data_IF_581962630458
#
_entry.id   IF_581962630458
#
_cell.length_a   1.000
_cell.length_b   1.000
_cell.length_c   1.000
_cell.angle_alpha   90.00
_cell.angle_beta   90.00
_cell.angle_gamma   90.00
#
_symmetry.space_group_name_H-M   'P 1'
#
loop_
_entity.id
_entity.type
_entity.pdbx_description
1 polymer ?
#
# COMPACT_ATOMS: atom_id res chain seq x y z
N UNK A 1 -31.03 53.23 34.05
CA UNK A 1 -30.25 53.66 33.41
C UNK A 1 -29.05 52.41 33.06
N UNK A 2 -28.96 51.63 32.66
CA UNK A 2 -27.64 50.60 32.55
C UNK A 2 -26.52 51.19 32.31
N UNK A 3 -25.63 51.20 33.44
CA UNK A 3 -24.31 52.07 33.46
C UNK A 3 -23.63 50.89 32.17
N UNK A 4 -22.69 52.91 31.35
CA UNK A 4 -22.20 52.03 30.02
C UNK A 4 -20.65 51.09 30.12
N UNK A 5 -20.38 51.16 31.17
CA UNK A 5 -19.18 49.95 31.58
C UNK A 5 -19.93 48.42 31.58
N UNK A 6 -21.13 48.02 31.51
CA UNK A 6 -21.97 46.78 31.18
C UNK A 6 -22.28 46.24 30.27
N UNK A 7 -22.53 47.58 29.91
CA UNK A 7 -23.24 47.20 27.53
C UNK A 7 -21.24 47.14 27.43
N UNK A 8 -20.13 47.17 27.58
CA UNK A 8 -18.94 47.51 27.41
C UNK A 8 -18.54 46.29 27.62
N UNK A 9 -18.69 45.82 28.95
CA UNK A 9 -18.38 44.29 29.19
C UNK A 9 -18.96 43.40 28.54
N UNK A 10 -20.21 43.30 28.58
CA UNK A 10 -21.46 42.81 27.49
C UNK A 10 -20.50 42.39 26.18
N UNK A 11 -20.06 43.07 25.75
CA UNK A 11 -19.74 43.86 24.15
C UNK A 11 -18.21 43.05 24.05
N UNK A 12 -17.29 43.08 24.97
CA UNK A 12 -16.09 42.38 25.06
C UNK A 12 -16.33 40.95 25.33
N UNK A 13 -17.39 40.58 26.27
CA UNK A 13 -17.40 38.83 26.40
C UNK A 13 -18.06 38.50 25.36
N UNK A 14 -19.08 38.96 24.06
CA UNK A 14 -19.40 38.60 23.13
C UNK A 14 -18.24 38.39 21.86
N UNK A 15 -17.27 39.76 22.00
CA UNK A 15 -16.24 39.43 20.91
C UNK A 15 -15.08 38.82 21.54
N UNK A 16 -14.80 37.72 22.54
CA UNK A 16 -13.53 36.78 23.21
C UNK A 16 -14.27 35.48 22.73
N UNK A 17 -15.72 35.36 22.66
CA UNK A 17 -16.57 34.10 22.58
C UNK A 17 -16.14 33.63 20.92
N UNK A 18 -16.90 34.93 20.19
CA UNK A 18 -16.55 34.69 19.07
C UNK A 18 -15.40 34.19 18.33
N UNK A 19 -14.12 35.30 18.41
CA UNK A 19 -12.75 35.19 18.80
C UNK A 19 -12.26 33.52 18.79
N UNK A 20 -12.60 33.43 20.39
CA UNK A 20 -12.41 31.61 20.74
C UNK A 20 -13.27 30.69 19.77
N UNK A 21 -13.99 30.91 19.30
CA UNK A 21 -15.07 30.13 18.29
C UNK A 21 -14.71 29.93 16.77
N UNK A 22 -13.52 31.08 16.26
CA UNK A 22 -12.53 31.32 15.19
C UNK A 22 -11.68 30.39 15.49
N UNK A 23 -10.91 30.66 16.71
CA UNK A 23 -10.37 29.76 17.29
C UNK A 23 -10.03 28.19 16.73
N UNK A 24 -10.96 27.79 17.14
CA UNK A 24 -11.51 26.47 17.09
C UNK A 24 -12.12 25.82 16.01
N UNK A 25 -12.29 26.85 14.97
CA UNK A 25 -12.68 26.22 13.63
C UNK A 25 -11.38 26.25 12.90
N UNK A 26 -10.67 27.41 13.12
CA UNK A 26 -8.87 27.58 12.31
C UNK A 26 -7.93 26.15 13.02
N UNK A 27 -8.34 26.17 14.10
CA UNK A 27 -7.92 25.02 14.83
C UNK A 27 -8.23 23.85 13.68
N UNK A 28 -9.34 23.41 13.70
CA UNK A 28 -10.04 22.21 13.12
C UNK A 28 -9.50 22.37 11.82
N UNK A 29 -9.47 23.11 10.94
CA UNK A 29 -9.42 23.53 9.71
C UNK A 29 -8.09 23.01 9.11
N UNK A 30 -7.39 23.77 9.91
CA UNK A 30 -5.84 23.86 9.83
C UNK A 30 -5.02 22.27 10.37
N UNK A 31 -5.92 21.67 11.49
CA UNK A 31 -5.66 20.25 11.71
C UNK A 31 -6.11 19.00 9.91
N UNK A 32 -7.41 19.18 9.91
CA UNK A 32 -7.96 18.60 8.94
C UNK A 32 -7.06 18.85 7.41
N UNK A 33 -6.79 20.01 7.21
CA UNK A 33 -4.76 20.36 6.05
C UNK A 33 -4.25 19.64 6.41
N UNK A 34 -3.92 19.78 7.45
CA UNK A 34 -2.31 19.03 7.89
C UNK A 34 -2.23 16.85 8.00
N UNK A 35 -3.41 16.87 8.73
CA UNK A 35 -4.11 15.56 8.26
C UNK A 35 -4.30 15.04 7.14
N UNK A 36 -4.70 15.48 6.09
CA UNK A 36 -4.63 15.16 4.73
C UNK A 36 -3.50 15.46 3.76
N UNK A 37 -2.47 16.77 4.25
CA UNK A 37 -1.06 16.63 3.66
C UNK A 37 -0.34 15.23 4.64
N UNK A 38 -0.78 14.94 5.58
CA UNK A 38 0.40 13.45 6.17
C UNK A 38 -0.31 12.35 5.42
N UNK A 39 -1.51 12.34 5.06
CA UNK A 39 -2.06 10.78 4.89
C UNK A 39 -1.55 10.81 3.19
N UNK A 40 -1.56 12.10 2.16
CA UNK A 40 -1.15 12.08 0.75
C UNK A 40 0.47 11.78 1.28
N UNK A 41 1.31 12.48 1.92
CA UNK A 41 2.27 12.27 1.90
C UNK A 41 2.87 10.69 2.33
N UNK A 42 1.99 10.32 3.43
CA UNK A 42 2.47 8.85 3.66
C UNK A 42 2.14 8.00 2.49
N UNK A 43 1.23 7.90 2.01
CA UNK A 43 0.47 7.48 0.64
C UNK A 43 1.50 7.03 -0.50
N UNK A 44 2.07 8.33 -0.36
CA UNK A 44 3.20 8.44 -1.92
C UNK A 44 4.19 7.33 -0.67
N UNK A 45 4.76 7.26 0.20
CA UNK A 45 5.79 7.09 0.10
C UNK A 45 5.71 5.38 0.45
N UNK A 46 4.50 4.82 0.86
CA UNK A 46 4.00 3.79 0.34
C UNK A 46 4.20 3.19 -0.50
N UNK A 47 3.95 3.58 -1.46
CA UNK A 47 4.46 3.31 -3.01
C UNK A 47 5.73 3.45 -3.27
N UNK A 48 6.68 4.24 -2.77
CA UNK A 48 8.09 4.44 -2.70
C UNK A 48 9.13 3.04 -2.27
N UNK A 49 8.09 2.64 -1.15
CA UNK A 49 8.78 1.40 0.12
C UNK A 49 8.43 -0.06 -0.92
N UNK A 50 7.16 0.12 -2.26
CA UNK A 50 6.99 -1.15 -2.70
C UNK A 50 7.82 -0.67 -3.99
N UNK A 51 8.23 0.45 -4.73
CA UNK A 51 8.97 0.40 -5.77
C UNK A 51 10.21 -0.43 -5.59
N UNK A 52 11.27 0.50 -4.62
CA UNK A 52 12.57 -0.47 -3.51
C UNK A 52 12.30 -1.49 -3.32
N UNK A 53 11.41 -2.16 -2.93
CA UNK A 53 10.91 -3.51 -2.40
C UNK A 53 11.35 -4.79 -4.00
N UNK A 54 10.42 -3.79 -5.06
CA UNK A 54 10.05 -4.58 -6.29
C UNK A 54 11.82 -4.66 -6.94
N UNK A 55 12.13 -3.23 -6.88
CA UNK A 55 13.85 -3.28 -7.43
C UNK A 55 14.99 -3.96 -7.07
N UNK A 56 14.53 -4.77 -5.21
CA UNK A 56 15.68 -5.72 -4.79
C UNK A 56 15.29 -7.27 -5.04
N UNK A 57 14.36 -7.43 -6.16
CA UNK A 57 13.38 -8.89 -6.09
C UNK A 57 13.86 -8.78 -7.48
N UNK A 58 14.44 -10.05 -8.03
CA UNK A 58 14.28 -10.14 -9.18
C UNK A 58 12.97 -11.00 -9.92
N UNK A 59 12.30 -10.42 -10.82
CA UNK A 59 10.51 -10.99 -10.94
C UNK A 59 9.53 -11.26 -10.00
N UNK A 60 9.31 -10.25 -9.76
CA UNK A 60 8.45 -10.57 -8.47
C UNK A 60 6.99 -10.52 -8.86
N UNK A 61 6.19 -11.76 -8.55
CA UNK A 61 4.56 -11.95 -8.63
C UNK A 61 4.18 -10.35 -8.93
N UNK A 62 3.11 -10.13 -9.95
CA UNK A 62 2.27 -9.03 -10.26
C UNK A 62 1.58 -8.74 -8.95
N UNK A 63 1.00 -9.24 -8.40
CA UNK A 63 0.63 -9.33 -6.80
C UNK A 63 1.17 -8.92 -5.62
N UNK A 64 2.14 -9.39 -5.76
CA UNK A 64 3.23 -8.83 -4.69
C UNK A 64 4.26 -7.20 -5.15
N UNK A 65 4.33 -7.24 -6.58
CA UNK A 65 4.27 -6.26 -6.92
C UNK A 65 3.41 -5.04 -6.99
N UNK A 66 2.28 -4.67 -7.42
CA UNK A 66 1.22 -3.97 -7.40
C UNK A 66 0.75 -3.49 -5.72
N UNK A 67 0.99 -4.51 -4.59
CA UNK A 67 -0.40 -4.08 -3.46
C UNK A 67 0.78 -5.47 -2.34
N UNK A 68 1.97 -5.38 -2.23
CA UNK A 68 2.78 -5.82 -1.25
C UNK A 68 3.03 -5.30 0.08
N UNK A 69 2.94 -3.51 -0.16
CA UNK A 69 2.40 -2.64 0.78
C UNK A 69 1.22 -2.33 0.85
N UNK A 70 0.47 -2.60 2.49
CA UNK A 70 -0.34 -1.57 2.91
C UNK A 70 0.48 -0.58 3.29
N UNK A 71 -0.81 0.68 3.25
CA UNK A 71 -1.02 1.82 4.13
C UNK A 71 -1.92 2.12 4.37
N UNK A 72 -2.13 2.57 6.33
CA UNK A 72 -3.41 3.03 6.88
C UNK A 72 -3.42 3.73 7.93
N UNK A 73 -4.67 4.35 7.86
CA UNK A 73 -4.79 5.49 8.88
C UNK A 73 -5.84 4.74 9.87
N UNK A 74 -5.40 4.77 10.96
CA UNK A 74 -6.21 4.34 12.32
C UNK A 74 -6.09 4.91 13.22
N UNK A 75 -7.56 5.36 13.98
CA UNK A 75 -7.88 6.57 14.89
C UNK A 75 -7.50 5.80 16.82
N UNK A 76 -6.15 6.50 17.07
CA UNK A 76 -5.75 6.04 18.33
C UNK A 76 -6.57 6.96 19.08
N UNK A 77 -7.86 6.99 19.56
CA UNK A 77 -8.67 7.61 20.55
C UNK A 77 -9.27 9.51 19.72
N UNK A 78 -9.68 10.31 20.43
CA UNK A 78 -10.19 11.42 20.17
C UNK A 78 -9.53 11.92 19.42
N UNK A 79 -8.23 12.21 19.52
CA UNK A 79 -6.86 12.93 18.87
C UNK A 79 -6.00 12.55 18.17
N UNK A 80 -5.79 10.90 18.49
CA UNK A 80 -4.54 10.47 17.58
C UNK A 80 -4.87 9.54 16.01
N UNK A 81 -3.88 9.76 15.45
CA UNK A 81 -4.16 8.72 14.46
C UNK A 81 -2.77 8.76 14.12
N UNK A 82 -2.97 7.12 14.46
CA UNK A 82 -1.64 6.06 13.72
C UNK A 82 -1.68 6.10 12.39
N UNK A 83 -0.29 6.28 11.64
CA UNK A 83 -0.25 6.41 10.51
C UNK A 83 0.70 4.83 9.96
N UNK A 84 0.27 4.14 9.54
CA UNK A 84 1.31 2.56 9.11
C UNK A 84 1.60 2.21 8.11
N UNK A 85 2.33 2.21 7.71
CA UNK A 85 3.54 1.29 5.96
C UNK A 85 3.73 -0.16 6.49
N UNK A 86 3.45 -0.93 5.99
CA UNK A 86 3.48 -2.64 6.02
C UNK A 86 3.39 -3.77 5.22
N UNK A 87 4.09 -4.73 5.34
CA UNK A 87 3.86 -5.72 4.17
C UNK A 87 2.27 -6.66 4.93
N UNK A 88 1.26 -6.93 3.97
CA UNK A 88 0.61 -7.90 3.96
C UNK A 88 0.81 -9.07 4.44
N UNK A 89 0.43 -9.96 5.25
CA UNK A 89 0.64 -10.76 5.78
C UNK A 89 0.91 -11.94 5.13
N UNK A 90 0.26 -12.19 3.87
CA UNK A 90 -0.18 -12.90 2.55
C UNK A 90 1.32 -12.75 1.97
N UNK A 91 1.28 -11.55 2.14
CA UNK A 91 2.36 -11.12 0.91
C UNK A 91 3.40 -11.19 1.27
N UNK A 92 3.81 -11.13 2.83
CA UNK A 92 5.14 -11.60 3.91
C UNK A 92 5.30 -12.86 3.64
N UNK A 93 4.35 -13.63 3.18
CA UNK A 93 4.93 -14.84 3.08
C UNK A 93 5.37 -15.65 2.07
N UNK A 94 5.20 -14.98 0.80
CA UNK A 94 5.50 -14.90 -0.33
C UNK A 94 7.26 -13.61 -0.47
N UNK A 95 6.77 -12.57 -0.07
CA UNK A 95 8.41 -11.33 0.34
C UNK A 95 9.56 -12.03 1.29
N UNK A 96 9.10 -12.87 1.92
CA UNK A 96 9.80 -13.39 3.00
C UNK A 96 10.66 -14.28 2.44
N UNK A 97 9.98 -15.15 1.34
CA UNK A 97 10.88 -15.95 0.71
C UNK A 97 11.70 -15.75 -0.35
N UNK A 98 11.82 -14.38 -0.78
CA UNK A 98 12.25 -13.14 -1.39
C UNK A 98 13.12 -12.64 -0.66
N UNK A 99 13.08 -12.42 0.21
CA UNK A 99 13.38 -11.15 1.30
C UNK A 99 14.46 -11.74 2.52
N UNK A 100 13.73 -12.16 3.31
CA UNK A 100 14.18 -12.78 4.48
C UNK A 100 14.76 -14.30 4.45
N UNK A 101 14.17 -15.39 4.04
CA UNK A 101 14.47 -16.84 4.28
C UNK A 101 14.73 -17.03 2.40
N UNK A 102 16.30 -17.78 3.03
CA UNK A 102 16.87 -18.59 1.55
C UNK A 102 15.96 -19.36 0.40
N UNK A 103 14.74 -19.75 0.65
CA UNK A 103 13.65 -20.89 -0.03
C UNK A 103 13.12 -19.88 -1.13
N UNK A 104 14.04 -20.76 -2.39
CA UNK A 104 13.01 -19.30 -3.49
C UNK A 104 11.59 -20.20 -3.66
N UNK A 105 10.29 -18.95 -3.81
CA UNK A 105 9.59 -19.31 -4.43
C UNK A 105 8.97 -19.65 -5.28
N UNK A 106 7.98 -21.33 -5.20
CA UNK A 106 7.91 -22.09 -6.41
C UNK A 106 6.14 -21.57 -7.02
N UNK A 107 6.59 -20.47 -7.15
CA UNK A 107 4.39 -19.53 -7.57
C UNK A 107 4.62 -19.49 -8.88
N UNK A 108 3.67 -19.64 -9.39
CA UNK A 108 3.39 -19.73 -10.70
C UNK A 108 3.27 -18.13 -11.25
N UNK A 109 3.94 -17.68 -12.21
CA UNK A 109 4.36 -15.83 -12.17
C UNK A 109 3.40 -15.67 -13.73
N UNK A 110 2.40 -14.95 -13.94
CA UNK A 110 1.98 -14.80 -15.31
C UNK A 110 2.59 -14.12 -16.09
N UNK A 111 2.37 -14.72 -17.64
CA UNK A 111 3.29 -14.29 -18.89
C UNK A 111 3.30 -13.14 -19.28
N UNK A 112 1.61 -12.49 -18.98
CA UNK A 112 1.34 -11.73 -19.93
C UNK A 112 0.19 -10.68 -18.48
N UNK A 113 0.27 -9.13 -18.26
CA UNK A 113 -0.92 -8.22 -17.45
C UNK A 113 -1.87 -8.88 -17.60
N UNK A 114 -2.47 -9.15 -18.96
CA UNK A 114 -3.81 -9.06 -19.54
C UNK A 114 -4.22 -10.40 -18.92
N UNK A 115 -3.97 -11.40 -18.20
CA UNK A 115 -4.01 -12.92 -17.79
C UNK A 115 -4.43 -12.14 -15.60
N UNK A 116 -3.81 -10.92 -15.31
CA UNK A 116 -4.04 -10.31 -13.80
C UNK A 116 -4.78 -9.49 -14.06
N UNK A 117 -5.60 -9.49 -12.55
CA UNK A 117 -6.53 -8.46 -12.45
C UNK A 117 -5.91 -7.03 -11.92
N UNK A 118 -6.72 -6.34 -11.35
CA UNK A 118 -6.02 -4.75 -10.94
C UNK A 118 -5.39 -4.89 -9.64
N UNK A 119 -5.25 -5.92 -8.98
CA UNK A 119 -4.26 -6.54 -7.93
C UNK A 119 -3.22 -7.33 -7.95
N UNK A 120 -3.46 -7.97 -9.18
CA UNK A 120 -1.93 -9.04 -9.90
C UNK A 120 -2.41 -10.23 -9.36
N UNK A 121 -3.34 -9.99 -9.35
CA UNK A 121 -3.98 -11.85 -9.22
C UNK A 121 -4.42 -12.41 -10.31
N UNK A 122 -3.99 -13.59 -10.79
CA UNK A 122 -4.65 -14.52 -11.98
C UNK A 122 -6.11 -14.47 -12.26
N UNK A 123 -6.70 -14.20 -13.12
CA UNK A 123 -7.93 -13.69 -13.01
C UNK A 123 -8.77 -15.15 -13.34
N UNK A 124 -9.69 -15.14 -12.55
CA UNK A 124 -10.66 -16.47 -12.58
C UNK A 124 -10.21 -17.78 -11.83
N UNK A 125 -8.82 -17.64 -11.18
CA UNK A 125 -8.15 -18.81 -10.97
C UNK A 125 -8.86 -20.15 -10.29
N UNK A 126 -9.30 -20.01 -9.19
CA UNK A 126 -10.31 -20.35 -8.51
C UNK A 126 -11.21 -21.51 -9.25
N UNK A 127 -12.38 -20.75 -9.76
CA UNK A 127 -13.22 -20.99 -10.77
C UNK A 127 -12.79 -21.69 -11.71
N UNK A 128 -11.68 -21.35 -12.33
CA UNK A 128 -10.93 -21.93 -13.64
C UNK A 128 -10.87 -22.94 -13.31
N UNK A 129 -9.49 -23.15 -12.39
CA UNK A 129 -9.73 -24.46 -11.80
C UNK A 129 -10.27 -25.74 -11.52
N UNK A 130 -11.17 -25.09 -10.92
CA UNK A 130 -12.50 -25.85 -10.41
C UNK A 130 -13.03 -26.07 -11.94
N UNK A 131 -13.60 -25.40 -12.60
CA UNK A 131 -14.21 -26.31 -14.02
C UNK A 131 -13.27 -27.05 -14.80
N UNK A 132 -11.74 -27.16 -14.55
CA UNK A 132 -10.95 -27.69 -15.59
C UNK A 132 -10.97 -27.08 -16.84
N UNK A 133 -11.39 -25.47 -16.59
CA UNK A 133 -10.84 -24.94 -18.19
C UNK A 133 -9.27 -24.28 -18.11
N UNK A 134 -9.04 -24.34 -16.83
CA UNK A 134 -7.71 -24.28 -16.30
C UNK A 134 -6.80 -25.38 -15.38
N UNK A 135 -5.20 -25.40 -16.50
CA UNK A 135 -4.74 -27.29 -16.23
C UNK A 135 -3.22 -26.59 -15.72
N UNK A 136 -2.79 -27.35 -14.44
CA UNK A 136 -1.09 -26.86 -14.67
C UNK A 136 -1.27 -28.34 -15.00
N UNK A 137 0.05 -28.20 -15.72
CA UNK A 137 0.86 -28.71 -16.50
C UNK A 137 2.39 -28.97 -16.00
N UNK A 138 2.71 -30.16 -15.51
CA UNK A 138 4.08 -30.31 -14.22
C UNK A 138 5.00 -31.34 -15.53
N UNK A 139 5.99 -30.63 -15.67
CA UNK A 139 7.32 -31.00 -16.08
C UNK A 139 8.84 -31.50 -15.17
N UNK A 140 9.56 -31.85 -14.99
CA UNK A 140 10.45 -32.10 -14.05
C UNK A 140 10.70 -30.96 -13.25
N UNK A 141 11.38 -29.78 -13.54
CA UNK A 141 11.55 -28.55 -13.41
C UNK A 141 10.53 -27.52 -13.27
N UNK A 142 9.64 -27.60 -14.17
CA UNK A 142 9.01 -26.51 -14.29
C UNK A 142 7.61 -26.74 -14.22
N UNK A 143 6.57 -26.07 -14.08
CA UNK A 143 5.28 -25.75 -14.12
C UNK A 143 4.64 -24.55 -14.97
N UNK A 144 3.63 -25.18 -15.93
CA UNK A 144 2.66 -24.07 -16.69
C UNK A 144 1.36 -24.45 -16.06
N UNK A 145 0.43 -23.16 -16.28
CA UNK A 145 -0.23 -22.60 -15.90
C UNK A 145 -1.72 -22.58 -17.26
N UNK A 146 -1.97 -23.31 -17.94
CA UNK A 146 -2.62 -23.28 -19.25
C UNK A 146 -4.31 -23.10 -19.51
N UNK A 147 -4.79 -22.30 -20.44
CA UNK A 147 -6.42 -22.60 -20.45
C UNK A 147 -6.53 -23.63 -21.65
N UNK A 148 -7.35 -24.49 -21.35
CA UNK A 148 -7.40 -25.30 -22.65
C UNK A 148 -8.45 -24.77 -23.44
N UNK A 149 -9.74 -23.99 -23.06
CA UNK A 149 -10.51 -23.19 -23.36
C UNK A 149 -10.49 -22.55 -24.58
N UNK A 150 -8.85 -21.98 -24.24
CA UNK A 150 -8.21 -20.83 -25.41
C UNK A 150 -8.06 -21.51 -26.86
N UNK A 151 -9.18 -20.82 -27.60
CA UNK A 151 -8.84 -21.56 -29.22
C UNK A 151 -6.97 -20.73 -29.41
N UNK A 152 -6.48 -19.44 -29.47
CA UNK A 152 -5.84 -19.17 -30.18
C UNK A 152 -4.19 -19.52 -28.71
N UNK A 153 -3.46 -19.91 -29.48
CA UNK A 153 -2.76 -20.37 -28.74
C UNK A 153 -1.80 -19.06 -27.99
N UNK A 154 -1.18 -18.27 -28.34
CA UNK A 154 -0.98 -16.99 -27.28
C UNK A 154 -1.66 -17.05 -25.97
N UNK A 155 -3.42 -17.36 -25.57
CA UNK A 155 -3.64 -16.73 -25.05
C UNK A 155 -4.54 -18.18 -24.03
N UNK A 156 -3.46 -19.50 -24.45
CA UNK A 156 -3.15 -20.79 -23.63
C UNK A 156 -2.01 -20.51 -22.73
N UNK A 157 -1.02 -20.25 -22.88
CA UNK A 157 -0.23 -20.02 -21.80
C UNK A 157 -0.40 -18.75 -20.97
N UNK A 158 -0.89 -19.15 -19.38
CA UNK A 158 -1.47 -17.95 -18.36
C UNK A 158 0.25 -17.96 -17.67
N UNK A 159 0.60 -19.12 -17.00
CA UNK A 159 1.38 -18.64 -15.77
C UNK A 159 3.01 -19.65 -16.08
N UNK A 160 3.84 -19.23 -15.90
CA UNK A 160 5.23 -20.26 -15.10
C UNK A 160 5.55 -19.77 -14.29
N UNK A 161 5.79 -21.62 -13.73
CA UNK A 161 6.49 -21.53 -12.34
C UNK A 161 7.87 -21.23 -12.66
N UNK A 162 8.49 -20.04 -11.75
CA UNK A 162 9.98 -19.31 -12.65
C UNK A 162 10.62 -20.09 -10.71
N UNK A 163 11.40 -20.39 -10.64
CA UNK A 163 12.41 -20.44 -9.39
C UNK A 163 13.22 -19.20 -9.56
N UNK A 164 12.59 -18.03 -8.66
CA UNK A 164 13.21 -16.75 -8.44
C UNK A 164 13.96 -16.56 -7.57
N UNK A 165 15.66 -15.65 -7.86
CA UNK A 165 16.67 -15.76 -7.19
C UNK A 165 17.14 -14.59 -6.83
N UNK A 166 17.94 -14.12 -5.55
CA UNK A 166 18.22 -13.16 -4.76
C UNK A 166 19.19 -12.29 -6.04
N UNK A 167 18.63 -11.19 -6.40
CA UNK A 167 19.80 -10.03 -7.14
C UNK A 167 20.48 -9.57 -6.10
N UNK A 168 19.60 -8.55 -4.73
CA UNK A 168 20.25 -7.91 -3.55
C UNK A 168 19.73 -8.26 -2.50
N UNK A 169 20.15 -7.79 -1.22
CA UNK A 169 19.41 -8.12 -0.23
C UNK A 169 19.19 -6.73 0.10
N UNK A 170 17.33 -6.65 0.69
CA UNK A 170 16.75 -5.37 0.92
C UNK A 170 17.57 -5.07 2.55
N UNK A 171 17.95 -3.35 2.51
CA UNK A 171 18.53 -2.93 3.98
C UNK A 171 17.02 -2.36 4.57
N UNK A 172 16.76 -2.88 5.46
CA UNK A 172 15.21 -2.29 5.80
C UNK A 172 15.66 -1.24 6.77
N UNK A 173 16.73 -1.01 7.70
CA UNK A 173 17.30 -0.31 8.44
C UNK A 173 17.41 1.01 7.60
N UNK A 174 18.65 1.34 6.53
CA UNK A 174 18.69 2.20 5.33
C UNK A 174 17.48 2.58 4.47
N UNK A 175 16.61 2.11 4.17
CA UNK A 175 14.79 2.42 3.76
C UNK A 175 14.08 3.08 4.54
N UNK A 176 14.08 2.92 6.10
CA UNK A 176 13.24 2.98 7.20
C UNK A 176 13.74 4.47 6.96
N UNK A 177 15.12 5.30 7.36
CA UNK A 177 15.62 5.95 7.85
C UNK A 177 15.57 6.88 6.82
N UNK A 178 15.44 6.29 5.08
CA UNK A 178 15.16 7.29 4.17
C UNK A 178 13.70 7.58 4.18
N UNK A 179 12.91 6.85 4.56
CA UNK A 179 11.31 6.97 4.31
C UNK A 179 11.48 8.13 5.21
N UNK A 180 11.34 8.21 6.60
CA UNK A 180 11.45 8.70 7.33
C UNK A 180 11.95 10.68 7.46
N UNK A 181 13.19 10.75 6.34
CA UNK A 181 13.19 11.46 6.32
C UNK A 181 12.66 12.12 4.84
N UNK A 182 11.87 11.92 4.13
CA UNK A 182 11.75 12.07 3.06
C UNK A 182 10.15 12.51 3.44
N UNK A 183 9.54 12.10 4.49
CA UNK A 183 8.39 12.06 5.50
C UNK A 183 8.39 13.60 6.08
N UNK A 184 9.61 13.87 6.94
CA UNK A 184 9.64 15.16 7.45
C UNK A 184 10.24 16.34 6.39
N UNK A 185 10.48 16.36 5.41
CA UNK A 185 11.03 17.39 4.53
C UNK A 185 9.49 17.15 3.65
N UNK A 186 8.84 16.87 3.94
CA UNK A 186 7.72 17.05 2.71
C UNK A 186 6.62 17.56 3.77
N UNK A 187 6.49 17.48 4.80
CA UNK A 187 6.14 17.60 6.15
C UNK A 187 5.98 19.30 6.21
N UNK A 188 7.37 19.37 6.56
CA UNK A 188 7.70 20.43 7.18
C UNK A 188 7.66 22.02 5.89
N UNK A 189 7.62 21.55 4.11
CA UNK A 189 7.96 22.40 3.17
C UNK A 189 6.31 22.75 3.19
#
# INVERSE_FOLDING_TARGET
MASSTSRIRARNDAELRRTLQRMEKWRIQTGDSYERKMFKVAGMLSEYVQKEVNRAIDSPVPFTAKSGIFYKATRKGRFNRLYQIGIMDIQNIYLSALIDKQKPTTSLVPVAKKFTDKYGNIKGLRKNLGNGSYVRVNHSDSSILINKAAKKREDRLIAIKRTSVRKKPIKWPELEQKVIKMFNDRIDR
#
